data_IF_674345518679
#
_entry.id   IF_674345518679
#
_cell.length_a   1.000
_cell.length_b   1.000
_cell.length_c   1.000
_cell.angle_alpha   90.00
_cell.angle_beta   90.00
_cell.angle_gamma   90.00
#
_symmetry.space_group_name_H-M   'P 1'
#
loop_
_entity.id
_entity.type
_entity.pdbx_description
1 polymer ?
#
# COMPACT_ATOMS: atom_id res chain seq x y z
N UNK A 1 8.68 -2.28 7.50
CA UNK A 1 7.20 -2.39 6.82
C UNK A 1 7.00 -1.79 5.31
N UNK A 2 6.54 -2.64 5.07
CA UNK A 2 6.24 -1.85 3.58
C UNK A 2 4.66 -1.96 3.70
N UNK A 3 3.85 -1.10 2.81
CA UNK A 3 2.27 -0.83 2.53
C UNK A 3 2.86 -1.42 1.29
N UNK A 4 2.09 -1.94 0.29
CA UNK A 4 1.80 -2.72 -0.80
C UNK A 4 -0.07 -1.73 -0.91
N UNK A 5 -0.04 -0.66 -1.85
CA UNK A 5 -1.42 -0.09 -2.59
C UNK A 5 -1.71 -0.45 -3.96
N UNK A 6 -2.63 -1.58 -4.13
CA UNK A 6 -2.86 -1.58 -5.21
C UNK A 6 -4.25 -0.85 -5.70
N UNK A 7 -4.17 -0.33 -6.92
CA UNK A 7 -5.88 0.23 -7.74
C UNK A 7 -5.80 -0.92 -8.04
N UNK A 8 -7.33 -1.43 -7.79
CA UNK A 8 -7.94 -2.51 -8.75
C UNK A 8 -7.93 -2.93 -10.14
N UNK A 9 -8.45 -1.64 -10.56
CA UNK A 9 -8.62 -1.37 -12.10
C UNK A 9 -7.92 -1.49 -12.60
N UNK A 10 -7.26 -0.44 -12.37
CA UNK A 10 -6.09 -0.62 -13.35
C UNK A 10 -4.62 -1.51 -13.50
N UNK A 11 -4.63 -2.42 -12.22
CA UNK A 11 -3.48 -3.07 -11.32
C UNK A 11 -2.37 -2.24 -11.30
N UNK A 12 -2.41 -0.86 -10.80
CA UNK A 12 -1.08 0.03 -10.70
C UNK A 12 -0.80 -0.53 -9.11
N UNK A 13 0.49 -0.72 -9.00
CA UNK A 13 0.85 -1.02 -7.46
C UNK A 13 1.74 -0.11 -6.86
N UNK A 14 1.66 0.81 -5.93
CA UNK A 14 2.66 1.49 -5.27
C UNK A 14 3.13 1.06 -4.19
N UNK A 15 4.37 1.32 -3.57
CA UNK A 15 4.97 0.75 -2.59
C UNK A 15 5.45 2.03 -1.92
N UNK A 16 5.38 2.39 -0.72
CA UNK A 16 5.62 2.67 0.32
C UNK A 16 6.30 2.32 1.80
N UNK A 17 7.63 2.84 1.95
CA UNK A 17 8.20 2.30 3.41
C UNK A 17 7.57 2.93 4.57
N UNK A 18 7.07 1.98 5.56
CA UNK A 18 6.34 2.24 6.99
C UNK A 18 7.66 1.98 7.82
N UNK A 19 7.75 2.83 8.92
CA UNK A 19 8.20 2.45 10.35
C UNK A 19 7.60 1.60 10.93
N UNK A 20 5.91 1.79 11.09
CA UNK A 20 5.18 1.07 11.63
C UNK A 20 4.00 0.57 10.98
N UNK A 21 3.44 -0.05 11.18
CA UNK A 21 1.93 -0.93 11.39
C UNK A 21 0.73 -0.31 11.80
N UNK A 22 1.20 1.58 12.12
CA UNK A 22 0.34 2.06 12.90
C UNK A 22 -0.85 2.94 11.91
N UNK A 23 -1.76 2.99 12.02
CA UNK A 23 -3.48 3.63 11.65
C UNK A 23 -2.97 4.86 10.75
N UNK A 24 -2.04 5.34 12.04
CA UNK A 24 -1.83 7.23 11.48
C UNK A 24 -1.00 7.07 10.53
N UNK A 25 0.09 5.96 10.55
CA UNK A 25 1.44 6.42 9.52
C UNK A 25 0.63 5.95 8.26
N UNK A 26 -0.11 4.93 8.24
CA UNK A 26 -0.84 4.18 6.93
C UNK A 26 -1.97 5.32 6.47
N UNK A 27 -2.50 5.73 7.25
CA UNK A 27 -3.54 6.76 6.67
C UNK A 27 -2.68 8.23 5.93
N UNK A 28 -1.38 8.32 7.13
CA UNK A 28 -0.84 9.73 6.19
C UNK A 28 -0.26 9.22 5.05
N UNK A 29 0.48 7.86 4.50
CA UNK A 29 1.11 7.60 3.18
C UNK A 29 -0.31 7.59 2.00
N UNK A 30 -1.24 6.81 2.91
CA UNK A 30 -2.84 6.93 1.66
C UNK A 30 -3.45 8.30 1.83
N UNK A 31 -3.43 9.19 2.34
CA UNK A 31 -3.68 10.15 1.67
C UNK A 31 -2.90 11.03 0.71
N UNK A 32 -1.46 10.97 0.61
CA UNK A 32 -0.59 11.07 -0.13
C UNK A 32 -0.89 10.63 -1.56
N UNK A 33 -1.47 9.44 -1.31
CA UNK A 33 -1.94 8.44 -2.85
C UNK A 33 -3.35 9.30 -3.28
N UNK A 34 -4.02 9.05 -2.64
CA UNK A 34 -5.15 10.04 -3.03
C UNK A 34 -5.20 11.26 -3.42
N UNK A 35 -4.10 12.31 -2.86
CA UNK A 35 -3.94 13.53 -3.05
C UNK A 35 -3.29 13.55 -4.77
N UNK A 36 -2.67 12.47 -5.30
CA UNK A 36 -1.82 12.12 -6.18
C UNK A 36 -2.48 11.63 -7.54
N UNK A 37 -3.09 10.61 -7.17
CA UNK A 37 -3.81 9.37 -8.15
C UNK A 37 -5.40 9.74 -8.25
N UNK A 38 -6.26 10.37 -7.03
CA UNK A 38 -7.54 10.41 -6.89
C UNK A 38 -8.02 9.45 -5.76
N UNK A 39 -9.04 9.60 -4.43
CA UNK A 39 -9.14 8.66 -3.61
C UNK A 39 -10.39 7.66 -4.14
N UNK A 40 -9.70 6.51 -3.88
CA UNK A 40 -11.20 5.73 -4.00
C UNK A 40 -12.12 5.67 -3.70
N UNK A 41 -12.77 5.23 -3.87
CA UNK A 41 -14.32 4.95 -3.43
C UNK A 41 -14.41 3.98 -1.70
N UNK A 42 -14.11 2.67 -2.29
CA UNK A 42 -13.75 1.47 -1.41
C UNK A 42 -12.11 0.94 -0.73
N UNK A 43 -12.07 1.14 0.22
CA UNK A 43 -10.93 1.03 0.75
C UNK A 43 -11.09 -0.83 1.76
N UNK A 44 -10.15 -1.31 1.01
CA UNK A 44 -9.88 -3.16 1.44
C UNK A 44 -8.30 -3.16 2.34
N UNK A 45 -8.36 -3.72 3.48
CA UNK A 45 -6.99 -4.27 3.71
C UNK A 45 -7.25 -5.69 4.12
N UNK A 46 -5.84 -6.66 4.25
CA UNK A 46 -6.10 -7.82 5.22
C UNK A 46 -5.65 -7.66 6.21
N UNK A 47 -5.27 -6.52 6.97
CA UNK A 47 -5.42 -6.37 8.34
C UNK A 47 -7.00 -6.49 9.40
N UNK A 48 -7.67 -6.78 8.57
CA UNK A 48 -8.84 -6.61 8.95
C UNK A 48 -9.80 -5.53 9.32
N UNK A 49 -10.93 -5.75 9.89
CA UNK A 49 -11.94 -4.42 9.60
C UNK A 49 -11.55 -3.31 10.24
N UNK A 50 -11.67 -3.79 11.55
CA UNK A 50 -11.18 -2.93 12.78
C UNK A 50 -9.92 -1.96 12.47
N UNK A 51 -8.74 -2.22 11.73
CA UNK A 51 -7.72 -1.46 11.09
C UNK A 51 -8.19 -0.80 10.70
N UNK A 52 -8.99 -1.32 9.14
CA UNK A 52 -9.36 -0.37 8.05
C UNK A 52 -10.32 0.78 8.24
N UNK A 53 -11.22 0.54 9.42
CA UNK A 53 -12.22 1.51 10.31
C UNK A 53 -11.24 2.63 10.41
N UNK A 54 -9.85 2.27 11.63
CA UNK A 54 -9.35 3.24 12.35
C UNK A 54 -8.85 4.18 11.08
N UNK A 55 -8.03 3.02 9.93
CA UNK A 55 -7.22 4.09 8.92
C UNK A 55 -8.28 4.62 8.05
N UNK A 56 -9.63 4.55 8.02
CA UNK A 56 -11.08 5.72 7.13
C UNK A 56 -10.62 6.49 8.34
N UNK A 57 -11.07 6.56 9.74
CA UNK A 57 -10.94 7.94 10.65
C UNK A 57 -9.90 8.54 10.68
N UNK A 58 -8.43 8.03 10.40
CA UNK A 58 -7.28 8.79 10.51
C UNK A 58 -7.50 10.05 9.19
N UNK A 59 -7.20 9.28 7.83
CA UNK A 59 -7.92 9.66 6.28
C UNK A 59 -9.08 10.70 6.78
N UNK A 60 -9.92 10.50 7.22
CA UNK A 60 -11.34 11.76 7.06
C UNK A 60 -10.71 12.94 8.36
N UNK A 61 -10.03 12.89 9.34
CA UNK A 61 -9.46 13.46 10.10
C UNK A 61 -8.58 14.60 9.01
N UNK A 62 -7.65 13.75 8.19
CA UNK A 62 -6.93 14.89 7.42
C UNK A 62 -7.59 15.67 6.22
N UNK A 63 -8.39 14.77 5.96
CA UNK A 63 -9.31 15.35 4.81
C UNK A 63 -10.83 14.56 5.11
N UNK A 64 -11.68 15.79 5.89
CA UNK A 64 -12.88 15.52 6.17
C UNK A 64 -14.01 15.51 4.85
N UNK A 65 -14.03 16.18 3.46
CA UNK A 65 -14.76 15.97 2.78
C UNK A 65 -14.78 14.37 2.27
N UNK A 66 -13.68 13.90 2.36
CA UNK A 66 -13.44 12.28 1.74
C UNK A 66 -14.48 11.26 2.23
N UNK A 67 -14.98 10.98 1.29
CA UNK A 67 -16.02 9.70 1.24
C UNK A 67 -15.59 8.49 0.69
N UNK A 68 -15.11 8.11 1.87
CA UNK A 68 -14.38 6.35 1.72
C UNK A 68 -15.21 5.49 2.71
N UNK A 69 -15.89 4.56 1.66
CA UNK A 69 -16.36 3.39 2.63
C UNK A 69 -15.62 2.43 3.03
N UNK A 70 -15.33 1.37 3.72
CA UNK A 70 -15.29 0.06 4.05
C UNK A 70 -15.64 -1.23 2.86
N UNK A 71 -14.78 -1.35 2.07
CA UNK A 71 -14.99 -3.11 1.24
C UNK A 71 -15.53 -3.87 2.49
N UNK A 72 -16.66 -5.02 1.45
CA UNK A 72 -16.73 -5.98 2.04
C UNK A 72 -15.71 -6.86 2.43
N UNK A 73 -15.59 -8.02 2.99
CA UNK A 73 -14.63 -8.94 2.57
C UNK A 73 -14.91 -9.79 1.37
N UNK A 74 -14.20 -9.90 -0.02
CA UNK A 74 -14.82 -10.35 -1.19
C UNK A 74 -13.05 -11.29 -1.58
N UNK A 75 -13.62 -11.80 -2.34
CA UNK A 75 -13.10 -13.03 -2.66
C UNK A 75 -11.63 -13.22 -2.98
N UNK A 76 -11.11 -14.40 -2.46
CA UNK A 76 -9.59 -15.04 -2.90
C UNK A 76 -8.66 -14.33 -4.19
N UNK A 77 -9.15 -14.12 -5.19
CA UNK A 77 -8.95 -13.69 -6.35
C UNK A 77 -8.14 -12.19 -6.42
N UNK A 78 -8.31 -11.03 -5.51
CA UNK A 78 -7.72 -9.96 -5.74
C UNK A 78 -6.82 -10.21 -4.82
N UNK A 79 -6.98 -11.49 -4.04
CA UNK A 79 -5.69 -11.55 -2.88
C UNK A 79 -4.86 -11.73 -3.18
N UNK A 80 -5.03 -12.80 -3.89
CA UNK A 80 -3.57 -13.44 -4.42
C UNK A 80 -3.20 -12.74 -6.20
N UNK A 81 -3.58 -11.46 -6.43
CA UNK A 81 -2.66 -10.64 -6.90
C UNK A 81 -1.77 -9.82 -6.02
N UNK A 82 -2.37 -9.07 -5.25
CA UNK A 82 -1.54 -8.49 -3.64
C UNK A 82 -0.06 -9.87 -3.61
N UNK A 83 -0.80 -10.97 -3.18
CA UNK A 83 0.40 -11.41 -2.66
C UNK A 83 1.85 -11.86 -3.57
N UNK A 84 1.11 -11.93 -5.12
CA UNK A 84 2.16 -12.25 -6.41
C UNK A 84 3.01 -10.60 -6.47
N UNK A 85 2.12 -9.73 -6.28
CA UNK A 85 2.97 -8.21 -6.34
C UNK A 85 3.62 -7.91 -5.03
N UNK A 86 3.68 -8.42 -3.47
CA UNK A 86 4.34 -8.54 -2.76
C UNK A 86 5.79 -9.31 -2.91
N UNK A 87 5.11 -10.73 -3.78
CA UNK A 87 6.54 -11.22 -4.14
C UNK A 87 7.55 -11.00 -4.90
N UNK A 88 6.84 -10.93 -6.07
CA UNK A 88 7.65 -10.13 -7.12
C UNK A 88 8.37 -8.72 -6.35
N UNK A 89 7.94 -7.88 -5.45
CA UNK A 89 8.64 -6.90 -5.12
C UNK A 89 9.71 -7.50 -4.38
N UNK A 90 9.65 -8.47 -3.24
CA UNK A 90 10.19 -9.04 -2.29
C UNK A 90 11.72 -9.55 -2.90
N UNK A 91 11.75 -10.05 -4.50
CA UNK A 91 12.53 -10.66 -4.93
C UNK A 91 12.83 -9.89 -5.85
N UNK A 92 12.40 -8.47 -6.22
CA UNK A 92 13.47 -7.50 -7.04
C UNK A 92 14.37 -6.56 -6.13
N UNK A 93 13.86 -6.51 -5.11
CA UNK A 93 14.35 -5.87 -3.60
C UNK A 93 15.86 -6.54 -2.98
N UNK A 94 15.67 -7.94 -3.50
CA UNK A 94 16.81 -8.83 -2.86
C UNK A 94 17.73 -9.07 -4.26
N UNK A 95 17.46 -8.93 -5.10
CA UNK A 95 18.53 -8.37 -6.47
C UNK A 95 18.94 -7.08 -5.97
N UNK A 96 18.38 -6.01 -6.03
CA UNK A 96 18.69 -4.63 -6.31
C UNK A 96 19.66 -4.70 -4.81
N UNK A 97 19.41 -5.25 -3.95
CA UNK A 97 20.09 -5.11 -2.40
C UNK A 97 21.65 -6.03 -2.85
N UNK A 98 21.21 -6.97 -3.52
CA UNK A 98 22.56 -8.06 -3.66
C UNK A 98 23.81 -7.16 -5.06
N UNK A 99 23.11 -6.53 -5.86
CA UNK A 99 23.87 -5.71 -6.89
C UNK A 99 24.53 -4.67 -6.07
N UNK A 100 24.01 -3.63 -5.24
CA UNK A 100 24.36 -2.85 -4.88
C UNK A 100 25.01 -3.07 -3.53
N UNK A 101 25.55 -4.16 -3.02
CA UNK A 101 26.24 -4.22 -1.79
C UNK A 101 25.28 -3.66 -0.44
N UNK A 102 24.11 -3.57 -0.53
CA UNK A 102 23.63 -3.03 0.54
C UNK A 102 22.44 -3.32 0.93
N UNK A 103 22.10 -3.13 2.62
CA UNK A 103 21.06 -3.73 3.38
C UNK A 103 19.90 -2.56 3.15
N UNK A 104 20.37 -1.63 2.82
CA UNK A 104 19.34 -0.52 2.76
C UNK A 104 18.19 -0.17 1.37
N UNK A 105 16.93 -1.57 1.84
CA UNK A 105 16.46 -1.88 1.00
C UNK A 105 14.80 -0.48 0.66
N UNK A 106 14.81 0.48 1.80
CA UNK A 106 14.01 1.27 1.75
C UNK A 106 14.29 2.41 0.59
N UNK A 107 15.66 2.62 0.48
CA UNK A 107 16.89 3.01 -0.88
C UNK A 107 16.20 2.78 -2.02
N UNK A 108 15.83 1.47 -2.25
CA UNK A 108 15.90 0.44 -3.27
C UNK A 108 14.49 0.43 -3.92
N UNK A 109 13.49 0.65 -3.20
CA UNK A 109 12.22 0.83 -3.40
C UNK A 109 11.56 1.48 -4.77
N UNK A 110 11.67 2.72 -4.64
CA UNK A 110 12.21 3.75 -5.66
C UNK A 110 12.46 2.92 -7.01
N UNK A 111 13.74 2.04 -7.39
CA UNK A 111 14.23 1.65 -8.19
C UNK A 111 13.23 0.40 -8.69
N UNK A 112 12.88 -0.52 -8.01
CA UNK A 112 12.12 -2.14 -8.12
C UNK A 112 11.04 -1.44 -8.41
N UNK A 113 10.32 -0.31 -7.93
CA UNK A 113 8.97 0.40 -8.74
C UNK A 113 9.13 0.46 -10.13
N UNK A 114 9.91 1.22 -10.67
CA UNK A 114 10.31 1.71 -11.98
C UNK A 114 10.79 0.55 -13.24
N UNK A 115 11.31 -0.60 -12.72
CA UNK A 115 11.12 -1.98 -13.00
C UNK A 115 9.95 -3.00 -13.38
N UNK A 116 8.96 -2.60 -12.76
CA UNK A 116 7.69 -3.41 -12.71
C UNK A 116 6.99 -2.93 -13.92
#
# INVERSE_FOLDING_TARGET
FIMVYQDHLTKFVLLRPLQSKRAEEVAYQLNDIFLTLGAPCILQSDNGREFVNKVISEVTQLWPELKIVHGKPRHSQSQGSVERANQDVENMLASWMADNKTTKWSEGLRYVWYGS
#
